data_IF_625919283963
#
_entry.id   IF_625919283963
#
_cell.length_a   1.000
_cell.length_b   1.000
_cell.length_c   1.000
_cell.angle_alpha   90.00
_cell.angle_beta   90.00
_cell.angle_gamma   90.00
#
_symmetry.space_group_name_H-M   'P 1'
#
loop_
_entity.id
_entity.type
_entity.pdbx_description
1 polymer ?
#
# COMPACT_ATOMS: atom_id res chain seq x y z
N UNK A 1 42.96 64.56 14.13
CA UNK A 1 41.98 65.70 13.45
C UNK A 1 41.61 65.27 11.94
N UNK A 2 40.43 64.38 12.27
CA UNK A 2 39.95 63.36 11.08
C UNK A 2 38.93 64.35 10.17
N UNK A 3 39.37 64.49 9.13
CA UNK A 3 38.52 65.73 8.38
C UNK A 3 37.15 65.19 8.42
N UNK A 4 36.01 66.04 8.64
CA UNK A 4 34.82 65.87 8.24
C UNK A 4 34.00 65.53 7.27
N UNK A 5 34.84 65.78 6.01
CA UNK A 5 34.66 64.92 4.79
C UNK A 5 34.48 63.94 4.75
N UNK A 6 35.41 62.80 5.18
CA UNK A 6 36.09 61.33 5.82
C UNK A 6 35.31 60.53 6.89
N UNK A 7 34.59 61.10 7.12
CA UNK A 7 33.68 60.89 8.01
C UNK A 7 32.11 60.29 7.20
N UNK A 8 31.82 61.40 6.27
CA UNK A 8 30.35 61.04 5.63
C UNK A 8 30.68 60.32 4.93
N UNK A 9 31.80 59.99 3.90
CA UNK A 9 32.21 59.06 2.81
C UNK A 9 32.24 57.31 3.10
N UNK A 10 32.88 57.31 4.90
CA UNK A 10 32.69 56.12 5.39
C UNK A 10 30.67 56.04 5.73
N UNK A 11 30.36 56.57 6.43
CA UNK A 11 28.62 56.90 6.62
C UNK A 11 28.24 56.17 5.46
N UNK A 12 28.39 56.88 4.19
CA UNK A 12 27.60 56.77 2.88
C UNK A 12 28.01 55.20 2.24
N UNK A 13 29.29 54.66 2.52
CA UNK A 13 29.31 53.34 2.06
C UNK A 13 28.90 52.19 3.13
N UNK A 14 28.86 52.38 4.33
CA UNK A 14 27.85 51.46 5.34
C UNK A 14 26.70 51.37 5.10
N UNK A 15 26.24 52.45 5.06
CA UNK A 15 24.88 52.66 4.09
C UNK A 15 24.20 52.12 3.39
N UNK A 16 25.23 52.07 2.26
CA UNK A 16 25.37 50.89 0.78
C UNK A 16 25.20 49.68 1.12
N UNK A 17 26.43 49.54 1.39
CA UNK A 17 26.10 47.73 2.17
C UNK A 17 25.16 47.43 2.81
N UNK A 18 24.70 47.93 3.75
CA UNK A 18 23.28 47.59 5.05
C UNK A 18 22.05 47.62 3.62
N UNK A 19 21.50 48.74 2.96
CA UNK A 19 20.78 48.42 1.67
C UNK A 19 20.99 47.11 0.49
N UNK A 20 22.15 46.94 0.67
CA UNK A 20 22.31 45.70 -0.41
C UNK A 20 21.96 44.67 0.35
N UNK A 21 22.64 44.19 1.15
CA UNK A 21 22.18 43.57 2.21
C UNK A 21 20.91 43.13 3.03
N UNK A 22 20.20 44.32 2.96
CA UNK A 22 18.62 43.56 3.03
C UNK A 22 17.90 43.37 2.39
N UNK A 23 18.47 43.71 0.90
CA UNK A 23 17.97 43.39 -0.33
C UNK A 23 18.60 41.68 -0.81
N UNK A 24 19.42 41.60 -0.34
CA UNK A 24 19.85 40.49 -0.71
C UNK A 24 19.11 38.95 0.50
N UNK A 25 19.27 40.13 1.47
CA UNK A 25 18.24 38.71 2.89
C UNK A 25 16.72 38.96 2.24
N UNK A 26 16.31 39.36 1.52
CA UNK A 26 14.51 39.65 1.30
C UNK A 26 14.39 39.19 -0.29
N UNK A 27 15.50 39.21 -1.40
CA UNK A 27 15.82 38.23 -2.14
C UNK A 27 15.77 36.32 -1.61
N UNK A 28 16.68 36.31 -0.80
CA UNK A 28 16.86 34.70 -0.13
C UNK A 28 15.73 33.81 0.46
N UNK A 29 15.37 35.11 1.28
CA UNK A 29 13.83 34.44 1.95
C UNK A 29 12.61 34.81 0.91
N UNK A 30 12.21 35.11 -0.27
CA UNK A 30 11.65 34.92 -0.96
C UNK A 30 11.73 33.63 -1.71
N UNK A 31 12.97 33.53 -2.31
CA UNK A 31 13.62 32.38 -2.66
C UNK A 31 13.34 31.22 -2.01
N UNK A 32 13.90 30.88 -0.75
CA UNK A 32 13.48 29.89 0.22
C UNK A 32 11.80 29.73 0.15
N UNK A 33 11.17 30.42 0.30
CA UNK A 33 9.77 30.44 0.40
C UNK A 33 9.07 30.04 -0.77
N UNK A 34 9.45 30.18 -1.94
CA UNK A 34 8.80 30.35 -2.63
C UNK A 34 9.35 28.41 -3.57
N UNK A 35 10.51 28.19 -2.92
CA UNK A 35 10.94 26.57 -3.34
C UNK A 35 10.27 26.06 -1.96
N UNK A 36 9.70 26.23 -1.13
CA UNK A 36 9.17 25.42 -0.18
C UNK A 36 7.30 25.34 -0.09
N UNK A 37 7.17 26.35 -1.05
CA UNK A 37 5.43 27.10 -1.54
C UNK A 37 5.49 25.65 -2.91
N UNK A 38 6.22 25.22 -3.96
CA UNK A 38 6.19 24.55 -4.82
C UNK A 38 6.51 23.01 -4.50
N UNK A 39 7.51 23.28 -3.37
CA UNK A 39 6.85 21.32 -2.60
C UNK A 39 5.78 21.47 -1.66
N UNK A 40 5.61 22.21 -1.38
CA UNK A 40 4.43 22.21 -0.71
C UNK A 40 3.18 21.82 -1.13
N UNK A 41 2.68 22.62 -2.38
CA UNK A 41 1.72 22.09 -3.24
C UNK A 41 1.84 21.53 -4.36
N UNK A 42 3.39 20.99 -4.57
CA UNK A 42 3.21 19.65 -5.43
C UNK A 42 3.07 18.33 -4.46
N UNK A 43 3.40 18.73 -2.96
CA UNK A 43 3.14 17.29 -1.86
C UNK A 43 1.44 17.22 -1.78
N UNK A 44 0.76 18.07 -1.38
CA UNK A 44 -0.48 18.36 -1.31
C UNK A 44 -1.56 18.13 -2.82
N UNK A 45 -0.97 18.24 -4.14
CA UNK A 45 -1.69 17.80 -4.97
C UNK A 45 -1.55 15.65 -5.29
N UNK A 46 -0.01 15.66 -4.95
CA UNK A 46 0.36 14.21 -5.19
C UNK A 46 -0.79 13.56 -4.01
N UNK A 47 -0.77 14.01 -2.79
CA UNK A 47 -1.58 13.55 -1.78
C UNK A 47 -3.47 13.31 -2.32
N UNK A 48 -3.60 14.61 -2.78
CA UNK A 48 -4.82 14.30 -3.32
C UNK A 48 -5.47 13.77 -4.37
N UNK A 49 -4.71 13.29 -5.64
CA UNK A 49 -4.58 12.97 -6.86
C UNK A 49 -4.42 11.06 -6.01
N UNK A 50 -3.95 10.93 -5.27
CA UNK A 50 -3.54 9.70 -4.30
C UNK A 50 -5.29 9.28 -3.46
N UNK A 51 -5.22 10.15 -2.74
CA UNK A 51 -6.43 10.38 -2.32
C UNK A 51 -7.75 9.97 -3.75
N UNK A 52 -7.74 10.76 -4.36
CA UNK A 52 -8.85 10.50 -5.50
C UNK A 52 -8.95 9.13 -6.27
N UNK A 53 -7.26 8.11 -6.53
CA UNK A 53 -7.17 7.71 -6.85
C UNK A 53 -7.96 6.21 -6.08
N UNK A 54 -7.28 6.33 -4.61
CA UNK A 54 -7.78 5.75 -3.62
C UNK A 54 -9.44 5.25 -3.44
N UNK A 55 -10.20 6.16 -3.46
CA UNK A 55 -11.37 6.76 -3.68
C UNK A 55 -11.77 5.48 -4.84
N UNK A 56 -11.22 5.58 -6.24
CA UNK A 56 -11.75 4.58 -7.18
C UNK A 56 -11.45 3.26 -7.46
N UNK A 57 -10.33 2.94 -6.55
CA UNK A 57 -10.00 1.57 -6.21
C UNK A 57 -10.80 0.65 -5.09
N UNK A 58 -11.45 -0.32 -6.47
CA UNK A 58 -12.36 -1.49 -5.56
C UNK A 58 -12.29 -2.94 -5.52
N UNK A 59 -12.38 -3.69 -5.18
CA UNK A 59 -12.10 -4.99 -4.88
C UNK A 59 -13.55 -5.84 -5.27
N UNK A 60 -13.42 -6.23 -6.77
CA UNK A 60 -14.88 -6.87 -7.12
C UNK A 60 -14.81 -8.12 -6.24
N UNK A 61 -13.66 -9.26 -6.22
CA UNK A 61 -13.57 -10.52 -5.84
C UNK A 61 -12.83 -11.22 -4.69
N UNK A 62 -12.85 -12.07 -3.91
CA UNK A 62 -11.50 -12.57 -2.81
C UNK A 62 -11.69 -13.61 -2.68
N UNK A 63 -10.71 -13.92 -3.16
CA UNK A 63 -10.43 -15.53 -2.89
C UNK A 63 -9.28 -15.49 -2.10
N UNK A 64 -9.89 -16.59 -0.82
CA UNK A 64 -8.83 -16.99 0.10
C UNK A 64 -8.68 -18.14 0.23
N UNK A 65 -7.55 -18.72 -0.16
CA UNK A 65 -6.73 -19.89 -0.79
C UNK A 65 -5.96 -19.93 1.11
N UNK A 66 -5.78 -21.78 1.38
CA UNK A 66 -4.65 -22.04 2.12
C UNK A 66 -3.87 -22.86 1.43
N UNK A 67 -3.00 -22.32 1.96
CA UNK A 67 -1.35 -22.74 1.09
C UNK A 67 -1.07 -24.58 0.45
N UNK A 68 -1.77 -25.17 1.04
CA UNK A 68 -2.00 -26.45 0.12
C UNK A 68 -2.57 -25.82 -1.01
N UNK A 69 -2.80 -25.12 -1.59
CA UNK A 69 -3.66 -24.62 -2.70
C UNK A 69 -5.17 -25.11 -2.85
N UNK A 70 -5.83 -25.32 -1.69
CA UNK A 70 -7.47 -25.23 -1.50
C UNK A 70 -7.94 -23.99 -1.43
N UNK A 71 -9.13 -23.71 -2.17
CA UNK A 71 -10.01 -22.65 -1.67
C UNK A 71 -10.79 -23.07 -0.39
N UNK A 72 -10.38 -22.15 0.15
CA UNK A 72 -11.20 -21.31 1.90
C UNK A 72 -12.84 -21.04 1.35
N UNK A 73 -12.64 -19.83 0.72
CA UNK A 73 -13.76 -19.38 0.35
C UNK A 73 -13.29 -18.35 -0.83
N UNK A 74 -14.67 -17.88 -1.40
CA UNK A 74 -14.47 -17.11 -2.16
C UNK A 74 -15.51 -15.92 -2.54
N UNK A 75 -15.36 -14.73 -2.32
CA UNK A 75 -16.40 -13.79 -2.26
C UNK A 75 -16.26 -12.89 -2.98
N UNK A 76 -17.76 -12.46 -3.85
CA UNK A 76 -17.72 -11.35 -5.16
C UNK A 76 -18.79 -10.59 -4.71
N UNK A 77 -18.84 -9.22 -4.91
CA UNK A 77 -19.61 -7.73 -5.08
C UNK A 77 -20.10 -8.01 -6.44
N UNK A 78 -20.36 -9.50 -7.35
CA UNK A 78 -21.08 -9.20 -8.64
C UNK A 78 -22.07 -10.23 -8.38
N UNK A 79 -22.99 -9.47 -8.93
CA UNK A 79 -24.65 -10.27 -8.82
C UNK A 79 -24.36 -11.34 -9.69
N UNK A 80 -23.68 -11.49 -10.77
CA UNK A 80 -23.47 -12.53 -11.92
C UNK A 80 -21.81 -12.84 -11.75
N UNK A 81 -21.19 -13.72 -11.68
CA UNK A 81 -19.91 -14.03 -12.06
C UNK A 81 -19.76 -14.57 -13.23
N UNK A 82 -19.00 -14.08 -14.00
CA UNK A 82 -18.85 -14.31 -15.61
C UNK A 82 -17.99 -15.36 -15.75
N UNK A 83 -17.56 -16.05 -14.65
CA UNK A 83 -16.41 -16.95 -14.32
C UNK A 83 -16.72 -17.87 -13.40
N UNK A 84 -16.22 -18.87 -13.39
CA UNK A 84 -16.45 -20.08 -11.85
C UNK A 84 -15.52 -20.08 -10.79
N UNK A 85 -16.19 -20.02 -9.74
CA UNK A 85 -14.86 -19.26 -8.97
C UNK A 85 -13.94 -20.44 -8.63
N UNK A 86 -14.36 -21.72 -8.45
CA UNK A 86 -13.39 -23.20 -8.44
C UNK A 86 -12.52 -23.34 -9.60
N UNK A 87 -12.32 -22.79 -10.74
CA UNK A 87 -11.81 -22.86 -12.58
C UNK A 87 -10.94 -21.66 -11.99
N UNK A 88 -11.86 -20.42 -11.76
CA UNK A 88 -10.24 -19.12 -11.53
C UNK A 88 -9.35 -19.29 -10.17
N UNK A 89 -10.09 -20.22 -8.97
CA UNK A 89 -8.93 -20.62 -7.82
C UNK A 89 -8.03 -21.42 -8.60
N UNK A 90 -8.69 -22.30 -8.98
CA UNK A 90 -7.59 -23.70 -9.58
C UNK A 90 -6.56 -23.13 -10.33
N UNK A 91 -6.90 -22.48 -11.58
CA UNK A 91 -5.60 -21.52 -12.37
C UNK A 91 -4.86 -20.54 -10.99
N UNK A 92 -4.96 -19.76 -10.69
CA UNK A 92 -4.29 -19.11 -9.52
C UNK A 92 -3.59 -19.68 -8.77
N UNK A 93 -3.66 -21.08 -8.08
CA UNK A 93 -3.07 -22.13 -7.82
C UNK A 93 -2.11 -22.49 -8.86
N UNK A 94 -2.33 -22.98 -9.49
CA UNK A 94 -1.52 -23.78 -11.00
C UNK A 94 -0.11 -22.57 -11.02
N UNK A 95 -0.97 -21.02 -11.26
CA UNK A 95 0.05 -20.40 -11.78
C UNK A 95 0.75 -20.11 -10.84
N UNK A 96 0.34 -20.36 -9.87
CA UNK A 96 1.71 -19.79 -8.37
C UNK A 96 2.90 -20.81 -8.26
N UNK A 97 2.06 -22.18 -8.36
CA UNK A 97 2.58 -23.43 -8.05
C UNK A 97 4.06 -23.63 -9.80
N UNK A 98 3.53 -23.05 -10.73
CA UNK A 98 4.18 -22.96 -11.81
C UNK A 98 5.83 -21.95 -11.21
N UNK A 99 5.39 -20.65 -11.31
CA UNK A 99 5.96 -19.47 -10.79
C UNK A 99 7.24 -20.01 -9.33
N UNK A 100 6.85 -20.85 -8.36
CA UNK A 100 7.27 -21.50 -7.31
C UNK A 100 8.29 -22.45 -7.63
N UNK A 101 7.83 -23.29 -8.88
CA UNK A 101 8.71 -24.08 -8.93
C UNK A 101 9.57 -24.04 -10.65
N UNK A 102 9.30 -22.71 -11.12
CA UNK A 102 10.40 -22.54 -12.33
C UNK A 102 11.75 -21.23 -11.85
N UNK A 103 11.17 -20.99 -10.52
CA UNK A 103 12.31 -19.77 -9.71
C UNK A 103 12.85 -20.38 -8.64
N UNK A 104 13.08 -21.67 -8.57
CA UNK A 104 13.22 -22.25 -6.90
C UNK A 104 14.43 -21.80 -6.83
N UNK A 105 14.88 -21.26 -5.18
CA UNK A 105 15.88 -20.48 -5.58
C UNK A 105 16.09 -19.09 -5.19
N UNK A 106 15.11 -18.38 -6.00
CA UNK A 106 14.73 -16.84 -5.80
C UNK A 106 14.11 -16.12 -4.57
N UNK A 107 14.30 -15.10 -4.25
CA UNK A 107 13.41 -14.99 -3.22
C UNK A 107 12.06 -13.82 -3.97
N UNK A 108 11.30 -14.60 -4.00
CA UNK A 108 9.96 -13.73 -4.87
C UNK A 108 8.73 -14.77 -4.73
N UNK A 109 7.70 -14.07 -4.73
CA UNK A 109 6.34 -14.63 -4.66
C UNK A 109 5.48 -13.90 -6.32
N UNK A 110 4.44 -14.55 -6.36
CA UNK A 110 3.56 -13.67 -7.36
C UNK A 110 2.64 -13.05 -6.55
N UNK A 111 2.79 -11.75 -6.48
CA UNK A 111 2.28 -10.55 -5.85
C UNK A 111 0.96 -9.79 -7.01
N UNK A 112 1.18 -9.52 -8.43
CA UNK A 112 -0.04 -9.63 -9.14
C UNK A 112 0.21 -10.23 -10.78
N UNK A 113 -1.28 -10.50 -11.14
CA UNK A 113 -1.57 -11.35 -12.49
C UNK A 113 -1.90 -9.89 -12.89
N UNK A 114 -2.23 -9.77 -14.49
CA UNK A 114 -2.43 -9.32 -15.09
C UNK A 114 -3.28 -9.12 -16.63
N UNK A 115 -4.05 -9.17 -16.98
CA UNK A 115 -4.72 -9.65 -17.66
C UNK A 115 -6.07 -8.54 -18.74
N UNK A 116 -5.30 -7.57 -19.23
CA UNK A 116 -6.10 -6.57 -19.98
C UNK A 116 -6.29 -5.55 -18.85
N UNK A 117 -7.33 -5.43 -18.60
CA UNK A 117 -8.75 -4.52 -17.13
C UNK A 117 -8.14 -5.54 -16.20
N UNK A 118 -8.12 -6.68 -16.10
CA UNK A 118 -8.78 -7.43 -15.05
C UNK A 118 -7.14 -7.65 -14.31
N UNK A 119 -6.89 -6.84 -13.07
CA UNK A 119 -5.85 -7.06 -12.20
C UNK A 119 -5.99 -7.92 -10.73
N UNK A 120 -4.78 -8.89 -10.73
CA UNK A 120 -5.35 -9.73 -9.54
C UNK A 120 -4.31 -9.43 -8.50
N UNK A 121 -4.34 -9.18 -6.76
CA UNK A 121 -3.78 -8.76 -6.14
C UNK A 121 -3.12 -9.76 -5.54
N UNK A 122 -2.40 -10.73 -5.37
CA UNK A 122 -2.26 -11.80 -4.60
C UNK A 122 -0.91 -11.47 -3.22
N UNK A 123 -1.69 -11.83 -2.24
CA UNK A 123 -0.81 -11.45 -0.98
C UNK A 123 -0.53 -12.77 -0.62
N UNK A 124 1.07 -13.37 0.08
CA UNK A 124 1.18 -14.58 0.29
C UNK A 124 1.42 -14.25 1.94
N UNK A 125 0.28 -15.18 2.98
CA UNK A 125 0.62 -14.98 4.40
C UNK A 125 1.53 -16.25 4.74
N UNK A 126 1.87 -17.04 6.35
CA UNK A 126 2.03 -17.73 6.45
C UNK A 126 1.39 -19.08 6.11
N UNK A 127 -0.12 -19.17 6.15
CA UNK A 127 -0.83 -20.39 5.49
C UNK A 127 -1.62 -20.36 4.98
N UNK A 128 -2.03 -18.60 4.30
CA UNK A 128 -2.99 -18.58 3.67
C UNK A 128 -2.70 -17.47 2.43
N UNK A 129 -3.70 -17.72 1.48
CA UNK A 129 -2.85 -16.78 -0.09
C UNK A 129 -4.30 -16.32 -0.03
N UNK A 130 -3.87 -14.67 -0.31
CA UNK A 130 -5.66 -14.09 -0.66
C UNK A 130 -5.22 -13.35 -1.71
N UNK A 131 -6.05 -13.80 -2.79
CA UNK A 131 -5.95 -13.45 -4.14
C UNK A 131 -7.35 -12.04 -4.28
N UNK A 132 -6.69 -10.77 -4.89
CA UNK A 132 -8.58 -9.70 -4.30
C UNK A 132 -8.33 -9.34 -6.07
N UNK A 133 -9.19 -9.78 -6.80
CA UNK A 133 -9.34 -8.87 -8.29
C UNK A 133 -9.81 -7.52 -8.30
N UNK A 134 -9.28 -6.70 -8.50
CA UNK A 134 -9.36 -5.03 -8.43
C UNK A 134 -9.36 -4.52 -9.46
N UNK A 135 -10.64 -3.59 -9.22
CA UNK A 135 -11.00 -2.82 -10.57
C UNK A 135 -10.54 -0.96 -9.97
N UNK A 136 -10.05 -0.07 -10.96
CA UNK A 136 -9.67 1.08 -10.75
C UNK A 136 -8.16 1.50 -11.29
N UNK A 137 -7.99 3.06 -10.92
CA UNK A 137 -6.68 3.48 -11.33
C UNK A 137 -5.29 3.18 -10.49
N UNK A 138 -5.26 2.80 -9.69
CA UNK A 138 -4.39 2.28 -8.71
C UNK A 138 -4.65 1.06 -7.68
N UNK A 139 -4.39 -0.31 -8.67
CA UNK A 139 -4.66 -1.42 -7.74
C UNK A 139 -3.55 -1.63 -6.87
N UNK A 140 -2.15 -1.24 -7.06
CA UNK A 140 -1.51 -1.27 -5.64
C UNK A 140 -1.63 -1.01 -4.38
N UNK A 141 -2.50 0.21 -4.36
CA UNK A 141 -3.06 0.76 -3.12
C UNK A 141 -3.91 0.10 -2.20
N UNK A 142 -4.35 -0.87 -3.10
CA UNK A 142 -5.04 -1.51 -1.79
C UNK A 142 -4.16 -2.74 -1.41
N UNK A 143 -2.92 -3.16 -1.67
CA UNK A 143 -2.15 -4.26 -1.01
C UNK A 143 -1.99 -3.77 0.11
N UNK A 144 -1.61 -2.90 0.97
CA UNK A 144 -1.39 -3.16 2.62
C UNK A 144 -2.81 -3.25 3.43
N UNK A 145 -3.95 -2.99 2.33
CA UNK A 145 -5.42 -3.52 2.94
C UNK A 145 -5.60 -4.84 3.41
N UNK A 146 -5.40 -5.45 2.15
CA UNK A 146 -5.27 -6.82 2.08
C UNK A 146 -4.25 -7.84 3.00
N UNK A 147 -3.36 -7.12 2.99
CA UNK A 147 -2.48 -7.58 4.35
C UNK A 147 -2.32 -7.19 5.40
N UNK A 148 -3.70 -6.72 5.67
CA UNK A 148 -3.61 -6.06 7.07
C UNK A 148 -4.61 -7.31 7.22
N UNK A 149 -5.93 -7.46 6.56
CA UNK A 149 -6.75 -8.24 6.61
C UNK A 149 -6.69 -10.12 6.72
N UNK A 150 -5.33 -10.01 6.35
CA UNK A 150 -4.67 -11.41 5.46
C UNK A 150 -4.10 -11.50 7.00
N UNK A 151 -3.63 -10.74 7.87
CA UNK A 151 -2.43 -10.99 9.15
C UNK A 151 -3.43 -10.99 9.98
N UNK A 152 -4.64 -10.32 10.15
CA UNK A 152 -5.62 -10.12 11.52
C UNK A 152 -6.23 -11.79 11.02
N UNK A 153 -6.65 -12.16 10.01
CA UNK A 153 -7.20 -13.61 9.48
C UNK A 153 -5.97 -14.77 10.37
N UNK A 154 -4.99 -14.68 10.12
CA UNK A 154 -3.83 -15.93 10.65
C UNK A 154 -3.71 -15.47 11.93
N UNK A 155 -3.30 -14.32 12.38
CA UNK A 155 -3.37 -14.06 14.04
C UNK A 155 -4.89 -14.88 15.07
N UNK A 156 -6.04 -14.52 13.95
CA UNK A 156 -7.26 -15.07 14.88
C UNK A 156 -7.59 -16.57 14.59
N UNK A 157 -6.68 -17.12 13.47
CA UNK A 157 -6.81 -18.57 13.35
C UNK A 157 -5.82 -19.38 13.22
N UNK A 158 -4.59 -18.66 13.78
CA UNK A 158 -3.31 -19.42 13.51
C UNK A 158 -3.46 -21.04 13.95
N UNK A 159 -4.37 -21.87 14.93
CA UNK A 159 -4.24 -23.08 15.90
C UNK A 159 -4.90 -23.79 14.18
N UNK A 160 -6.53 -23.39 13.66
CA UNK A 160 -7.29 -23.61 12.87
C UNK A 160 -6.66 -24.35 11.55
N UNK A 161 -6.13 -23.31 11.53
CA UNK A 161 -5.30 -22.57 9.82
C UNK A 161 -3.58 -23.79 9.63
N UNK A 162 -2.89 -24.06 10.54
CA UNK A 162 -2.04 -24.79 10.93
C UNK A 162 -1.98 -26.71 10.68
N UNK A 163 -3.29 -26.99 11.17
CA UNK A 163 -3.72 -28.40 10.42
C UNK A 163 -4.85 -28.33 10.44
N UNK A 164 -5.17 -27.64 9.39
CA UNK A 164 -6.61 -27.60 8.57
C UNK A 164 -7.33 -28.80 7.99
N UNK A 165 -8.76 -29.28 8.46
CA UNK A 165 -9.05 -30.52 7.99
C UNK A 165 -9.75 -30.25 6.63
N UNK A 166 -10.20 -28.93 6.10
CA UNK A 166 -10.40 -28.57 4.83
C UNK A 166 -11.93 -28.40 5.07
N UNK A 167 -12.31 -27.96 6.34
CA UNK A 167 -13.76 -27.54 7.22
C UNK A 167 -13.60 -25.63 7.61
N UNK A 168 -14.41 -25.29 7.26
CA UNK A 168 -14.47 -23.80 7.29
C UNK A 168 -15.15 -23.43 9.25
N UNK A 169 -15.40 -24.98 9.74
CA UNK A 169 -16.00 -24.92 11.10
C UNK A 169 -15.16 -24.42 12.13
N UNK A 170 -14.16 -23.97 12.18
CA UNK A 170 -13.11 -23.54 13.01
C UNK A 170 -13.11 -21.78 12.62
N UNK A 171 -13.24 -21.64 11.42
CA UNK A 171 -13.13 -20.13 11.05
C UNK A 171 -14.29 -19.59 10.72
N UNK A 172 -15.09 -19.86 11.33
CA UNK A 172 -16.29 -19.35 10.58
C UNK A 172 -16.55 -17.49 10.56
N UNK A 173 -16.02 -16.85 11.35
CA UNK A 173 -16.01 -15.53 11.44
C UNK A 173 -15.51 -14.81 10.43
N UNK A 174 -15.07 -15.59 9.64
CA UNK A 174 -13.82 -14.90 8.37
C UNK A 174 -14.50 -14.35 7.49
N UNK A 175 -15.90 -14.12 7.54
CA UNK A 175 -16.65 -13.48 6.37
C UNK A 175 -16.19 -12.17 7.05
N UNK A 176 -16.47 -11.50 8.65
CA UNK A 176 -16.55 -10.45 8.84
C UNK A 176 -15.42 -9.72 8.99
N UNK A 177 -14.09 -10.30 8.41
CA UNK A 177 -13.06 -9.79 8.42
C UNK A 177 -12.85 -9.70 6.68
N UNK A 178 -13.52 -10.54 5.71
CA UNK A 178 -13.77 -10.25 4.41
C UNK A 178 -14.81 -9.35 3.96
N UNK A 179 -15.68 -9.35 4.29
CA UNK A 179 -16.60 -8.46 4.72
C UNK A 179 -16.01 -6.51 5.13
N UNK A 180 -14.98 -6.72 6.04
CA UNK A 180 -14.88 -5.17 6.13
C UNK A 180 -13.92 -5.09 5.73
N UNK A 181 -13.02 -5.92 4.66
CA UNK A 181 -12.02 -6.05 3.77
C UNK A 181 -12.70 -4.73 2.73
N UNK A 182 -13.78 -5.60 2.16
CA UNK A 182 -14.67 -5.45 0.74
C UNK A 182 -15.26 -4.08 0.91
N UNK A 183 -15.48 -3.83 1.91
CA UNK A 183 -16.04 -2.20 2.91
C UNK A 183 -15.15 -1.10 2.84
N UNK A 184 -13.70 -1.48 2.86
CA UNK A 184 -12.39 -0.82 3.11
C UNK A 184 -12.40 -0.30 4.30
N UNK A 185 -12.64 -1.00 5.51
CA UNK A 185 -12.57 -0.61 6.96
C UNK A 185 -11.03 -0.91 6.86
N UNK A 186 -10.25 -1.75 6.31
CA UNK A 186 -8.61 -1.72 6.13
C UNK A 186 -8.04 -0.49 5.38
N UNK A 187 -8.19 0.74 5.40
CA UNK A 187 -8.05 1.83 4.51
C UNK A 187 -6.81 2.60 5.84
N UNK A 188 -5.39 2.65 5.57
CA UNK A 188 -5.14 3.25 6.52
C UNK A 188 -4.63 2.86 7.74
N UNK A 189 -5.09 1.13 8.15
CA UNK A 189 -4.79 0.43 9.28
C UNK A 189 -3.29 0.08 9.16
N UNK A 190 -2.35 0.07 10.15
CA UNK A 190 -1.07 -0.62 9.93
C UNK A 190 -1.27 -2.18 10.28
N UNK A 191 -0.61 -3.21 9.49
CA UNK A 191 -0.71 -4.33 9.41
C UNK A 191 -0.90 -5.01 10.72
N UNK A 192 -1.47 -6.03 11.26
CA UNK A 192 -1.38 -6.32 12.33
C UNK A 192 -0.18 -7.18 12.90
N UNK A 193 0.51 -7.09 13.91
CA UNK A 193 1.72 -7.39 14.52
C UNK A 193 2.11 -8.75 14.22
N UNK A 194 2.47 -10.26 13.03
CA UNK A 194 2.32 -10.89 13.63
C UNK A 194 2.95 -12.00 14.56
N UNK A 195 2.37 -12.91 15.45
CA UNK A 195 3.35 -13.73 16.61
C UNK A 195 4.62 -13.91 15.88
N UNK A 196 5.53 -13.63 16.87
CA UNK A 196 6.81 -13.80 16.94
C UNK A 196 7.07 -15.43 16.21
N UNK A 197 8.30 -15.55 15.49
CA UNK A 197 8.34 -17.49 14.71
C UNK A 197 8.65 -17.63 15.52
N UNK A 198 7.90 -18.57 16.23
CA UNK A 198 8.64 -19.83 16.83
C UNK A 198 9.09 -20.82 16.42
N UNK A 199 10.75 -20.77 16.61
CA UNK A 199 11.74 -21.62 15.68
C UNK A 199 11.71 -23.00 16.87
N UNK A 200 11.04 -24.24 16.16
CA UNK A 200 11.23 -25.19 16.85
C UNK A 200 12.55 -25.83 17.56
N UNK A 201 12.44 -26.14 18.61
CA UNK A 201 13.29 -26.43 19.04
C UNK A 201 14.39 -28.17 18.93
#
# INVERSE_FOLDING_TARGET
>A
MVDSDTAEAILVGVVGVMLIQGLWLTFLTFTLNRKKAEAKAQKEADEKEKADAERNTAIEDIFLLHRSGLLLKHYTRRLRPNVDSDVLSGMLVAVQDFIKDSFRGEKGGLNEIRFGEIRIVVIEGKWTILAAVVRGSRPFDIQPELRAALTELEVKYEDPLTDWDGTMEQIADVDLIMDALIEGKYRGRPPATPPPLSIPQ
#
